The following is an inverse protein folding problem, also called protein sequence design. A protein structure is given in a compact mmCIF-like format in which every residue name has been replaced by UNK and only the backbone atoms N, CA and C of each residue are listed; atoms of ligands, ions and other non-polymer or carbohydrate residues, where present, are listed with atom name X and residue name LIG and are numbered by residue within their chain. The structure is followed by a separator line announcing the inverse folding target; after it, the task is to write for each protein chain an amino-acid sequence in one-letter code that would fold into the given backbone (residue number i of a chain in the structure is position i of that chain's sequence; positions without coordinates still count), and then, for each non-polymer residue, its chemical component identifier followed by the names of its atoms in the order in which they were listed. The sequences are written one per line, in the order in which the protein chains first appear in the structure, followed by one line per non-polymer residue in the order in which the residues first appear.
data_IF_133455744713
#
_entry.id   IF_133455744713
#
_cell.length_a   1.000
_cell.length_b   1.000
_cell.length_c   1.000
_cell.angle_alpha   90.00
_cell.angle_beta   90.00
_cell.angle_gamma   90.00
#
_symmetry.space_group_name_H-M   'P 1'
#
loop_
_entity.id
_entity.type
_entity.pdbx_description
1 polymer ?
#
# COMPACT_ATOMS: atom_id res chain seq x y z
N UNK A 1 -26.50 -5.69 3.36
CA UNK A 1 -24.78 -6.32 2.92
C UNK A 1 -24.37 -4.90 2.53
N UNK A 2 -25.27 -3.57 1.86
CA UNK A 2 -24.30 -2.86 1.72
C UNK A 2 -23.81 -1.58 2.60
N UNK A 3 -23.83 -1.52 3.58
CA UNK A 3 -23.25 -0.72 5.07
C UNK A 3 -22.27 -1.60 5.11
N UNK A 4 -21.64 -2.53 5.30
CA UNK A 4 -20.58 -3.12 5.45
C UNK A 4 -19.82 -3.23 3.88
N UNK A 5 -20.13 -2.79 2.37
CA UNK A 5 -19.51 -3.16 1.63
C UNK A 5 -19.19 -0.95 1.15
N UNK A 6 -19.77 -0.49 1.75
CA UNK A 6 -19.49 1.04 1.83
C UNK A 6 -18.65 1.31 3.10
N UNK A 7 -18.30 0.80 4.04
CA UNK A 7 -17.34 1.08 5.15
C UNK A 7 -15.95 0.72 4.87
N UNK A 8 -16.00 -1.04 4.22
CA UNK A 8 -15.02 -1.43 3.14
C UNK A 8 -14.78 -0.29 2.45
N UNK A 9 -15.07 0.21 1.68
CA UNK A 9 -14.61 0.79 0.45
C UNK A 9 -14.13 2.02 1.13
N UNK A 10 -14.96 2.73 2.04
CA UNK A 10 -14.24 3.98 2.29
C UNK A 10 -12.96 4.02 3.22
N UNK A 11 -12.84 2.72 3.53
CA UNK A 11 -11.76 2.56 4.31
C UNK A 11 -10.31 1.87 3.87
N UNK A 12 -10.17 1.07 2.40
CA UNK A 12 -9.57 1.05 1.27
C UNK A 12 -9.06 2.27 0.74
N UNK A 13 -10.48 3.36 0.56
CA UNK A 13 -9.87 4.62 -0.09
C UNK A 13 -9.36 5.07 0.98
N UNK A 14 -9.61 5.70 1.80
CA UNK A 14 -8.74 6.66 2.56
C UNK A 14 -7.32 6.18 2.89
N UNK A 15 -7.22 4.28 3.35
CA UNK A 15 -5.45 3.94 3.38
C UNK A 15 -5.06 4.43 1.65
N UNK A 16 -5.75 4.22 0.80
CA UNK A 16 -4.59 4.15 -0.13
C UNK A 16 -4.74 5.77 -0.99
N UNK A 17 -5.26 6.73 -0.47
CA UNK A 17 -5.75 8.40 -0.52
C UNK A 17 -4.55 8.56 0.21
N UNK A 18 -4.15 8.21 1.51
CA UNK A 18 -3.32 8.73 2.54
C UNK A 18 -1.74 7.89 2.36
N UNK A 19 -1.72 6.97 1.68
CA UNK A 19 -0.71 6.21 1.67
C UNK A 19 -0.06 7.15 0.20
N UNK A 20 -0.98 7.02 -1.05
CA UNK A 20 -0.32 7.79 -2.66
C UNK A 20 -0.26 9.22 -2.12
N UNK A 21 -0.93 10.03 -1.50
CA UNK A 21 -0.90 10.99 -1.38
C UNK A 21 0.26 11.92 -0.68
N UNK A 22 0.82 11.08 0.81
CA UNK A 22 1.88 10.95 1.80
C UNK A 22 3.32 10.41 0.78
N UNK A 23 3.09 9.65 -0.09
CA UNK A 23 4.34 9.49 -0.78
C UNK A 23 4.77 10.28 -1.89
N UNK A 24 3.43 11.22 -2.38
CA UNK A 24 3.74 11.75 -3.47
C UNK A 24 4.15 13.43 -2.65
N UNK A 25 4.14 13.32 -1.41
CA UNK A 25 4.27 15.00 -0.79
C UNK A 25 5.77 14.64 0.33
N UNK A 26 6.55 13.27 -0.13
CA UNK A 26 7.66 12.82 0.48
C UNK A 26 8.15 11.94 -0.82
N UNK A 27 8.53 12.41 -2.14
CA UNK A 27 9.16 11.94 -3.12
C UNK A 27 10.11 11.03 -2.73
N UNK A 28 11.37 12.43 -1.97
CA UNK A 28 12.48 11.94 -1.94
C UNK A 28 12.37 10.57 -0.47
N UNK A 29 12.03 11.12 0.52
CA UNK A 29 11.88 9.64 1.20
C UNK A 29 11.08 8.44 0.80
N UNK A 30 10.13 8.08 -0.26
CA UNK A 30 9.81 6.96 -1.08
C UNK A 30 10.79 6.88 -1.57
N UNK A 31 11.68 7.54 -2.72
CA UNK A 31 12.52 7.26 -3.38
C UNK A 31 13.76 6.45 -2.14
N UNK A 32 14.32 6.85 -1.05
CA UNK A 32 15.02 6.41 -0.11
C UNK A 32 14.21 4.63 0.54
N UNK A 33 13.08 4.90 0.43
CA UNK A 33 12.85 3.52 1.07
C UNK A 33 12.79 2.46 0.04
N UNK A 34 12.49 3.22 -1.43
CA UNK A 34 12.68 2.02 -2.02
C UNK A 34 13.71 1.36 -2.62
N UNK A 35 14.89 2.17 -2.37
CA UNK A 35 16.30 1.94 -2.21
C UNK A 35 16.25 0.94 -0.84
N UNK A 36 16.50 1.36 0.20
CA UNK A 36 16.44 0.81 1.32
C UNK A 36 16.02 -0.86 1.46
N UNK A 37 14.34 -0.93 0.78
CA UNK A 37 14.10 -2.58 0.55
C UNK A 37 14.63 -3.18 -0.53
N UNK A 38 15.79 -2.85 -1.03
CA UNK A 38 16.24 -3.70 -1.86
C UNK A 38 16.22 -3.80 -3.19
N UNK A 39 15.51 -2.52 -3.89
CA UNK A 39 15.00 -2.42 -5.42
C UNK A 39 16.58 -2.54 -6.13
N UNK A 40 16.58 -2.53 -7.64
CA UNK A 40 17.64 -2.33 -8.11
C UNK A 40 17.75 -0.97 -8.36
N UNK A 41 19.02 -0.47 -8.39
CA UNK A 41 18.98 1.08 -8.30
C UNK A 41 18.65 2.08 -9.86
N UNK A 42 18.69 0.66 -10.85
CA UNK A 42 18.11 1.42 -12.09
C UNK A 42 16.50 1.58 -11.97
N UNK A 43 15.53 0.51 -10.92
CA UNK A 43 14.52 0.39 -10.75
C UNK A 43 13.86 1.29 -9.73
N UNK A 44 14.76 1.91 -9.02
CA UNK A 44 14.17 2.75 -7.63
C UNK A 44 13.91 3.75 -8.35
N UNK A 45 13.67 4.58 -8.90
CA UNK A 45 13.01 5.61 -9.53
C UNK A 45 11.97 5.17 -10.34
N UNK A 46 11.81 5.00 -11.13
CA UNK A 46 10.02 4.30 -12.19
C UNK A 46 9.72 3.67 -11.03
N UNK A 47 9.77 2.76 -10.04
CA UNK A 47 8.67 2.46 -8.74
C UNK A 47 8.63 3.70 -7.92
N UNK A 48 9.62 4.45 -7.46
CA UNK A 48 9.58 5.74 -6.64
C UNK A 48 8.01 6.76 -7.42
N UNK A 49 8.02 6.68 -8.55
CA UNK A 49 7.29 7.33 -9.34
C UNK A 49 6.28 6.67 -9.62
N UNK A 50 5.70 5.82 -9.91
CA UNK A 50 4.99 4.88 -10.44
C UNK A 50 3.87 4.67 -9.26
N UNK A 51 4.57 4.06 -8.30
CA UNK A 51 4.05 3.72 -7.08
C UNK A 51 2.55 4.23 -6.42
N UNK A 52 2.99 5.61 -5.89
CA UNK A 52 1.92 6.45 -5.62
C UNK A 52 0.88 6.76 -6.68
N UNK A 53 1.41 6.73 -8.17
CA UNK A 53 0.12 7.01 -8.46
C UNK A 53 -0.93 5.51 -9.04
N UNK A 54 -0.31 4.23 -8.62
CA UNK A 54 -0.98 3.18 -8.58
C UNK A 54 -1.86 3.11 -6.92
N UNK A 55 -1.42 3.87 -6.52
CA UNK A 55 -1.92 3.38 -5.06
C UNK A 55 -3.32 4.66 -5.02
N UNK A 56 -3.22 5.93 -5.29
CA UNK A 56 -3.78 6.79 -5.80
C UNK A 56 -5.28 5.94 -7.04
N UNK A 57 -4.50 5.53 -8.28
CA UNK A 57 -5.47 4.88 -9.17
C UNK A 57 -6.04 3.37 -8.58
N UNK A 58 -5.99 2.99 -7.10
CA UNK A 58 -6.53 1.50 -6.75
C UNK A 58 -8.06 2.48 -6.31
N UNK A 59 -7.26 3.48 -5.33
CA UNK A 59 -8.94 4.34 -4.92
C UNK A 59 -9.60 4.97 -5.82
N UNK A 60 -9.24 5.49 -6.82
CA UNK A 60 -10.23 6.10 -7.57
C UNK A 60 -11.32 4.73 -8.06
N UNK A 61 -10.27 3.52 -8.51
CA UNK A 61 -11.52 2.42 -9.10
C UNK A 61 -12.19 2.01 -7.78
N UNK A 62 -11.88 1.58 -6.52
CA UNK A 62 -12.35 1.65 -5.60
C UNK A 62 -14.03 2.50 -5.02
N UNK A 63 -13.76 3.52 -5.61
CA UNK A 63 -14.83 4.54 -5.79
C UNK A 63 -15.56 4.34 -6.41
N UNK A 64 -16.02 3.84 -7.88
CA UNK A 64 -16.71 3.40 -8.48
C UNK A 64 -17.21 2.66 -8.96
N UNK A 65 -18.55 1.88 -8.51
CA UNK A 65 -19.24 0.54 -8.04
C UNK A 65 -19.00 -0.63 -9.65
N UNK A 66 -18.52 0.65 -10.56
CA UNK A 66 -18.69 -0.22 -11.56
C UNK A 66 -16.84 -0.58 -11.77
N UNK A 67 -16.27 -0.27 -11.49
CA UNK A 67 -14.59 -0.72 -11.47
C UNK A 67 -14.29 -1.53 -10.17
N UNK A 68 -15.20 -1.32 -8.84
CA UNK A 68 -14.45 -1.50 -7.28
C UNK A 68 -13.80 -3.01 -7.32
N UNK A 69 -14.20 -3.70 -8.54
CA UNK A 69 -13.51 -5.03 -8.24
C UNK A 69 -12.04 -5.15 -8.79
N UNK A 70 -12.04 -4.41 -10.15
CA UNK A 70 -10.88 -4.05 -10.31
C UNK A 70 -9.67 -2.92 -9.22
N UNK A 71 -10.68 -1.99 -8.63
CA UNK A 71 -9.66 -1.37 -7.55
C UNK A 71 -9.01 -2.23 -6.53
N UNK A 72 -9.79 -3.13 -6.07
CA UNK A 72 -9.94 -3.93 -4.86
C UNK A 72 -8.78 -5.00 -5.29
N UNK A 73 -8.53 -5.91 -6.55
CA UNK A 73 -7.61 -6.10 -7.30
C UNK A 73 -6.46 -5.49 -6.89
N UNK A 74 -6.28 -4.59 -7.56
CA UNK A 74 -4.75 -3.72 -7.40
C UNK A 74 -4.47 -3.54 -5.84
N UNK A 75 -5.35 -3.11 -5.11
CA UNK A 75 -5.34 -2.94 -3.74
C UNK A 75 -4.47 -4.15 -3.12
N UNK A 76 -5.25 -5.75 -3.31
CA UNK A 76 -4.74 -6.22 -2.65
C UNK A 76 -3.55 -6.82 -3.13
N UNK A 77 -2.90 -6.64 -4.26
CA UNK A 77 -1.65 -6.69 -5.25
C UNK A 77 -0.88 -5.82 -4.71
N UNK A 78 -0.89 -4.58 -4.46
CA UNK A 78 -0.65 -3.53 -3.35
C UNK A 78 0.71 -3.91 -2.67
N UNK A 79 -0.83 -4.57 -1.61
CA UNK A 79 -0.53 -4.92 -0.41
C UNK A 79 0.15 -6.23 -0.06
N UNK A 80 0.49 -6.94 -1.05
CA UNK A 80 0.59 -7.84 -1.00
C UNK A 80 2.32 -8.11 -1.72
N UNK A 81 2.31 -7.07 -2.45
CA UNK A 81 4.04 -6.83 -2.45
C UNK A 81 4.61 -5.91 -1.86
N UNK A 82 4.00 -5.24 -0.76
CA UNK A 82 4.72 -4.99 0.38
C UNK A 82 4.94 -5.83 1.56
N UNK A 83 3.64 -6.39 1.87
CA UNK A 83 3.96 -7.41 2.56
C UNK A 83 5.42 -8.81 2.16
N UNK A 84 5.46 -8.85 0.98
CA UNK A 84 6.80 -9.62 0.80
C UNK A 84 7.88 -8.90 0.70
N UNK A 85 7.70 -7.49 -0.06
CA UNK A 85 9.43 -6.81 0.71
C UNK A 85 9.43 -6.66 2.22
N UNK A 86 8.63 -6.45 2.67
CA UNK A 86 8.69 -6.21 4.17
C UNK A 86 9.25 -7.60 4.78
N UNK A 87 8.85 -8.80 4.68
CA UNK A 87 8.77 -10.10 5.06
C UNK A 87 10.55 -11.15 4.83
N UNK A 88 10.77 -10.53 3.30
CA UNK A 88 12.27 -10.66 3.14
C UNK A 88 12.94 -9.92 3.53
N UNK A 89 12.79 -8.59 4.05
CA UNK A 89 13.67 -7.88 4.66
C UNK A 89 13.72 -8.54 6.13
N UNK A 90 12.50 -8.43 6.91
CA UNK A 90 12.87 -9.21 8.20
C UNK A 90 13.32 -10.69 8.22
N UNK A 91 13.02 -11.36 6.72
CA UNK A 91 13.99 -12.81 7.00
C UNK A 91 15.47 -12.68 6.60
N UNK A 92 15.80 -11.67 6.24
CA UNK A 92 17.38 -11.44 6.17
C UNK A 92 17.71 -10.38 7.12
N UNK A 93 17.18 -10.08 8.39
CA UNK A 93 17.39 -9.54 9.18
C UNK A 93 17.52 -8.00 9.46
N UNK A 94 16.95 -7.55 7.86
CA UNK A 94 17.51 -6.35 7.74
C UNK A 94 16.04 -5.46 8.35
N UNK A 95 15.76 -4.18 8.94
CA UNK A 95 15.22 -3.47 9.66
C UNK A 95 15.07 -2.16 8.49
N UNK A 96 14.60 -1.80 7.58
CA UNK A 96 14.64 -0.75 6.81
C UNK A 96 13.61 0.32 7.43
N UNK A 97 13.76 1.87 7.40
CA UNK A 97 12.71 2.60 8.06
C UNK A 97 11.34 2.36 6.24
N UNK A 98 10.51 2.27 7.49
CA UNK A 98 9.11 1.97 6.76
C UNK A 98 8.31 3.14 6.50
N UNK A 99 8.20 4.03 5.41
CA UNK A 99 7.87 5.05 5.20
C UNK A 99 6.35 4.99 3.80
N UNK A 100 5.84 4.26 4.74
CA UNK A 100 4.48 3.75 3.87
C UNK A 100 3.68 4.83 3.81
N UNK A 101 3.91 5.60 4.80
CA UNK A 101 2.78 6.74 5.04
C UNK A 101 3.42 7.99 4.74
N UNK A 102 4.44 7.91 3.57
CA UNK A 102 5.47 9.14 3.47
C UNK A 102 6.34 9.35 4.86
N UNK A 103 5.91 10.68 5.86
CA UNK A 103 6.23 11.58 7.24
C UNK A 103 5.65 10.98 8.19
N UNK A 104 4.41 10.64 7.71
CA UNK A 104 3.28 10.37 8.39
C UNK A 104 3.36 9.22 10.06
N UNK A 105 4.10 8.24 9.53
CA UNK A 105 4.80 7.44 10.11
C UNK A 105 5.81 6.71 9.63
N UNK A 106 7.34 7.11 10.27
CA UNK A 106 8.67 6.68 10.12
C UNK A 106 8.65 5.61 11.15
N UNK A 107 8.70 4.64 10.78
CA UNK A 107 8.93 3.34 11.89
C UNK A 107 9.99 2.11 10.83
N UNK A 108 10.76 1.59 11.94
CA UNK A 108 11.31 0.44 12.03
C UNK A 108 10.63 -0.21 11.15
N UNK A 109 10.76 -1.10 10.23
CA UNK A 109 10.19 -2.25 9.47
C UNK A 109 10.68 -3.47 10.69
N UNK A 110 8.94 -4.14 11.17
CA UNK A 110 8.77 -4.87 12.43
C UNK A 110 7.36 -5.75 12.21
N UNK A 111 7.60 -6.98 13.04
CA UNK A 111 6.44 -7.55 13.15
C UNK A 111 5.17 -6.64 13.49
N UNK A 112 5.10 -5.82 14.08
CA UNK A 112 3.81 -5.13 14.22
C UNK A 112 3.58 -4.01 12.45
N UNK A 113 4.21 -4.36 11.57
CA UNK A 113 4.03 -4.00 10.42
C UNK A 113 3.30 -5.03 9.73
N UNK A 114 3.80 -6.18 9.82
CA UNK A 114 2.81 -7.46 9.32
C UNK A 114 1.81 -7.61 9.40
N UNK A 115 1.03 -7.01 10.60
CA UNK A 115 0.22 -7.23 11.84
C UNK A 115 -1.05 -6.59 10.76
N UNK A 116 -0.38 -4.71 11.15
CA UNK A 116 -0.80 -3.76 9.98
C UNK A 116 -1.57 -3.93 9.05
N UNK A 117 -0.91 -4.27 8.06
CA UNK A 117 -1.02 -4.87 6.45
C UNK A 117 -1.57 -6.06 6.19
N UNK A 118 -1.73 -6.85 7.30
CA UNK A 118 -3.02 -8.10 7.21
C UNK A 118 -4.31 -7.40 7.75
N UNK A 119 -4.04 -6.53 8.87
CA UNK A 119 -5.66 -5.68 8.66
C UNK A 119 -5.84 -4.94 7.75
N UNK A 120 -5.52 -4.00 7.26
CA UNK A 120 -6.03 -3.49 5.94
C UNK A 120 -6.43 -4.30 4.89
N UNK A 121 -5.61 -5.44 4.86
CA UNK A 121 -6.19 -6.32 3.68
C UNK A 121 -7.46 -6.86 4.19
N UNK A 122 -7.87 -6.55 5.17
CA UNK A 122 -9.37 -7.57 5.28
C UNK A 122 -10.43 -6.80 4.81
N UNK A 123 -10.89 -5.49 4.64
CA UNK A 123 -11.78 -4.83 3.93
C UNK A 123 -11.21 -4.92 2.42
N UNK A 124 -10.22 -4.75 2.01
CA UNK A 124 -9.71 -5.51 0.50
C UNK A 124 -10.11 -6.54 -0.21
N UNK A 125 -10.03 -7.68 0.65
CA UNK A 125 -9.96 -8.91 0.56
C UNK A 125 -12.01 -9.54 0.39
N UNK A 126 -12.34 -8.43 1.61
CA UNK A 126 -13.90 -8.67 1.59
C UNK A 126 -14.69 -7.71 -0.05
N UNK A 127 -13.94 -6.80 -0.24
CA UNK A 127 -14.86 -6.14 -1.41
C UNK A 127 -13.95 -7.31 -2.60
N UNK A 128 -13.05 -8.05 -2.76
CA UNK A 128 -12.41 -9.22 -3.90
C UNK A 128 -13.53 -9.75 -3.81
N UNK A 129 -14.17 -10.50 -2.49
CA UNK A 129 -14.76 -11.80 -2.93
C UNK A 129 -16.75 -11.14 -3.30
N UNK A 130 -17.04 -9.85 -2.76
CA UNK A 130 -18.33 -9.20 -2.81
C UNK A 130 -18.42 -7.98 -3.51
N UNK A 131 -17.71 -7.89 -4.53
CA UNK A 131 -17.79 -6.76 -5.60
C UNK A 131 -17.71 -7.16 -6.92
#
# INVERSE_FOLDING_TARGET
MDSLVLIARLLTVAVFVVSGGAKLADRGGTRRAVADFGVSPSLVRPVSEVLPWMELGAAALVLVPATAWWGALVSLLLLASFTVAVSVNLGRGRTPECRCFGQLTSSTVGPATLIRNAVISIPVFFLVLVA
#
